data_IF_768990271773
#
_entry.id   IF_768990271773
#
_cell.length_a   1.000
_cell.length_b   1.000
_cell.length_c   1.000
_cell.angle_alpha   90.00
_cell.angle_beta   90.00
_cell.angle_gamma   90.00
#
_symmetry.space_group_name_H-M   'P 1'
#
loop_
_entity.id
_entity.type
_entity.pdbx_description
1 polymer ?
#
# COMPACT_ATOMS: atom_id res chain seq x y z
N UNK A 1 26.86 8.63 75.16
CA UNK A 1 27.28 7.85 74.39
C UNK A 1 26.40 6.76 73.79
N UNK A 2 25.87 5.59 75.08
CA UNK A 2 25.13 4.67 73.93
C UNK A 2 23.98 4.99 73.50
N UNK A 3 23.25 6.28 74.01
CA UNK A 3 21.94 6.80 73.95
C UNK A 3 22.05 7.71 72.27
N UNK A 4 23.23 8.34 72.00
CA UNK A 4 23.96 8.88 71.22
C UNK A 4 24.28 8.29 69.85
N UNK A 5 24.62 6.69 70.13
CA UNK A 5 25.07 5.70 68.90
C UNK A 5 23.39 5.32 68.78
N UNK A 6 22.56 4.75 69.59
CA UNK A 6 21.06 4.78 69.31
C UNK A 6 20.64 5.63 68.12
N UNK A 7 20.85 6.55 68.54
CA UNK A 7 20.39 7.97 67.65
C UNK A 7 20.78 7.56 66.17
N UNK A 8 21.95 7.84 66.21
CA UNK A 8 22.84 7.36 65.10
C UNK A 8 22.31 6.21 63.79
N UNK A 9 22.28 5.07 64.98
CA UNK A 9 22.09 3.96 63.75
C UNK A 9 20.05 4.23 63.38
N UNK A 10 19.62 4.27 64.54
CA UNK A 10 17.91 4.91 63.88
C UNK A 10 18.25 5.62 62.75
N UNK A 11 18.88 6.99 62.50
CA UNK A 11 18.54 8.02 61.83
C UNK A 11 19.32 7.16 60.52
N UNK A 12 20.67 6.65 60.51
CA UNK A 12 21.57 6.06 59.17
C UNK A 12 20.52 4.89 58.90
N UNK A 13 19.99 4.18 59.25
CA UNK A 13 19.06 2.88 58.36
C UNK A 13 17.54 3.76 58.14
N UNK A 14 17.49 4.59 58.67
CA UNK A 14 15.93 5.31 57.88
C UNK A 14 16.85 6.36 56.84
N UNK A 15 17.42 6.95 56.35
CA UNK A 15 18.46 6.84 55.41
C UNK A 15 18.69 6.17 54.44
N UNK A 16 19.30 4.84 54.46
CA UNK A 16 19.03 4.01 53.75
C UNK A 16 17.62 3.46 53.64
N UNK A 17 16.69 2.86 54.63
CA UNK A 17 15.99 2.79 53.81
C UNK A 17 15.15 3.28 52.86
N UNK A 18 14.89 4.90 53.49
CA UNK A 18 14.92 5.80 51.93
C UNK A 18 15.29 5.57 51.15
N UNK A 19 16.35 5.40 50.58
CA UNK A 19 17.92 5.25 49.48
C UNK A 19 17.34 3.91 48.90
N UNK A 20 17.24 3.34 49.32
CA UNK A 20 16.65 1.76 49.13
C UNK A 20 15.13 1.97 48.55
N UNK A 21 14.34 3.01 49.36
CA UNK A 21 12.73 2.80 48.78
C UNK A 21 13.12 3.47 47.21
N UNK A 22 13.69 4.73 47.21
CA UNK A 22 14.08 5.19 46.09
C UNK A 22 14.51 4.53 44.92
N UNK A 23 15.35 3.77 45.43
CA UNK A 23 16.29 2.69 44.01
C UNK A 23 14.92 2.01 43.59
N UNK A 24 14.21 1.16 44.52
CA UNK A 24 12.93 0.46 44.59
C UNK A 24 12.31 0.87 43.41
N UNK A 25 11.57 2.06 43.54
CA UNK A 25 10.76 3.13 43.08
C UNK A 25 11.01 3.01 41.71
N UNK A 26 12.41 3.59 41.71
CA UNK A 26 12.91 3.75 39.96
C UNK A 26 13.34 2.39 39.21
N UNK A 27 13.26 1.04 39.85
CA UNK A 27 13.36 0.20 39.17
C UNK A 27 12.22 -0.70 39.20
N UNK A 28 11.24 -0.68 39.92
CA UNK A 28 9.95 -1.53 39.49
C UNK A 28 8.89 -0.50 39.11
N UNK A 29 8.84 0.52 39.65
CA UNK A 29 7.76 1.24 38.89
C UNK A 29 7.93 2.14 38.04
N UNK A 30 9.10 2.43 37.96
CA UNK A 30 9.03 3.97 36.52
C UNK A 30 10.49 3.25 35.31
N UNK A 31 11.38 2.22 35.81
CA UNK A 31 12.13 1.61 35.34
C UNK A 31 11.45 1.20 33.67
N UNK A 32 10.16 0.64 33.72
CA UNK A 32 9.86 0.40 32.03
C UNK A 32 9.41 2.03 31.12
N UNK A 33 9.22 2.74 32.15
CA UNK A 33 8.95 3.77 31.41
C UNK A 33 10.04 4.98 31.20
N UNK A 34 11.16 4.61 31.91
CA UNK A 34 12.55 4.94 31.68
C UNK A 34 12.87 4.33 30.75
N UNK A 35 12.56 3.00 30.50
CA UNK A 35 13.50 2.17 29.67
C UNK A 35 13.00 2.25 28.13
N UNK A 36 11.79 3.29 28.31
CA UNK A 36 10.89 3.35 26.94
C UNK A 36 11.13 5.11 26.51
N UNK A 37 12.02 5.55 27.08
CA UNK A 37 12.04 7.39 26.59
C UNK A 37 12.96 7.05 25.38
N UNK A 38 12.49 8.09 24.42
CA UNK A 38 13.08 8.12 23.48
C UNK A 38 14.59 8.81 23.59
N UNK A 39 15.23 9.64 24.40
CA UNK A 39 16.11 9.62 24.81
C UNK A 39 17.26 9.32 25.17
N UNK A 40 16.83 7.96 25.59
CA UNK A 40 17.67 6.99 26.29
C UNK A 40 18.60 6.65 25.41
N UNK A 41 20.03 7.06 25.93
CA UNK A 41 21.33 6.20 25.08
C UNK A 41 21.51 4.73 24.74
N UNK A 42 20.80 4.11 25.94
CA UNK A 42 21.14 2.34 26.23
C UNK A 42 19.93 1.89 24.79
N UNK A 43 19.21 2.67 24.20
CA UNK A 43 18.31 2.17 23.20
C UNK A 43 19.31 1.83 21.72
N UNK A 44 20.02 3.62 22.06
CA UNK A 44 20.59 4.00 20.79
C UNK A 44 22.16 2.86 20.89
N UNK A 45 22.75 2.42 21.90
CA UNK A 45 23.90 1.14 21.81
C UNK A 45 23.80 -0.09 21.90
N UNK A 46 22.30 -0.49 22.30
CA UNK A 46 21.88 -1.51 21.60
C UNK A 46 21.57 -2.02 20.37
N UNK A 47 20.73 -0.67 19.75
CA UNK A 47 20.20 -0.63 18.42
C UNK A 47 21.97 -0.84 17.26
N UNK A 48 23.40 -0.08 18.06
CA UNK A 48 24.24 -0.10 17.28
C UNK A 48 24.89 -1.89 17.16
N UNK A 49 24.62 -2.48 18.05
CA UNK A 49 25.32 -3.66 18.12
C UNK A 49 24.25 -4.71 17.42
N UNK A 50 23.77 -4.51 16.83
CA UNK A 50 22.33 -5.31 16.24
C UNK A 50 22.81 -5.61 14.61
N UNK A 51 22.95 -6.53 14.59
CA UNK A 51 23.03 -6.40 12.87
C UNK A 51 21.68 -6.75 12.09
N UNK A 52 21.06 -6.06 11.24
CA UNK A 52 19.59 -6.05 10.73
C UNK A 52 19.94 -6.74 9.86
N UNK A 53 19.00 -8.26 10.03
CA UNK A 53 18.50 -9.35 8.76
C UNK A 53 18.44 -8.58 7.38
N UNK A 54 18.96 -9.06 6.36
CA UNK A 54 19.11 -9.02 4.97
C UNK A 54 17.60 -9.05 4.75
N UNK A 55 17.09 -8.19 3.63
CA UNK A 55 15.49 -8.35 2.85
C UNK A 55 15.84 -8.87 1.90
N UNK A 56 15.53 -10.01 0.81
CA UNK A 56 15.68 -10.40 -0.06
C UNK A 56 14.32 -10.66 -0.92
N UNK A 57 14.21 -10.31 -2.28
CA UNK A 57 13.34 -10.32 -3.31
C UNK A 57 12.81 -11.84 -3.30
N UNK A 58 11.81 -11.97 -4.23
CA UNK A 58 11.13 -13.41 -4.33
C UNK A 58 12.40 -14.11 -4.65
N UNK A 59 13.00 -14.06 -5.76
CA UNK A 59 14.49 -14.53 -6.45
C UNK A 59 15.70 -14.68 -5.86
N UNK A 60 15.58 -13.74 -4.45
CA UNK A 60 16.95 -14.00 -4.19
C UNK A 60 18.02 -12.97 -3.79
N UNK A 61 17.60 -11.65 -4.68
CA UNK A 61 18.27 -10.62 -4.55
C UNK A 61 18.05 -9.79 -3.98
N UNK A 62 19.03 -9.25 -3.47
CA UNK A 62 19.42 -8.25 -2.29
C UNK A 62 18.56 -7.24 -2.46
N UNK A 63 17.15 -6.77 -1.17
CA UNK A 63 17.41 -5.43 -1.49
C UNK A 63 17.70 -4.48 -0.05
N UNK A 64 18.00 -4.85 0.92
CA UNK A 64 18.81 -3.99 1.51
C UNK A 64 19.31 -4.96 2.75
N UNK A 65 20.22 -4.50 3.13
CA UNK A 65 21.13 -5.45 4.10
C UNK A 65 22.47 -4.23 4.80
N UNK A 66 22.95 -4.81 5.57
CA UNK A 66 23.81 -4.25 6.85
C UNK A 66 24.99 -4.77 6.59
N UNK A 67 25.97 -3.15 5.95
CA UNK A 67 27.61 -3.39 5.89
C UNK A 67 28.11 -2.62 7.40
N UNK A 68 28.87 -3.20 7.52
CA UNK A 68 29.93 -2.57 8.24
C UNK A 68 30.90 -1.19 7.93
N UNK A 69 31.21 0.25 8.28
CA UNK A 69 31.39 0.79 8.16
C UNK A 69 32.19 1.42 9.23
N UNK A 70 33.54 1.95 8.95
CA UNK A 70 34.36 2.86 9.90
C UNK A 70 33.92 4.26 10.40
N UNK A 71 32.43 4.69 10.40
CA UNK A 71 31.92 5.70 10.43
C UNK A 71 31.00 5.40 12.57
N UNK A 72 30.93 6.68 13.09
CA UNK A 72 30.93 6.52 14.50
C UNK A 72 29.84 5.38 14.77
N UNK A 73 29.04 4.83 14.29
CA UNK A 73 27.86 4.08 13.89
C UNK A 73 28.21 2.84 13.98
N UNK A 74 29.67 2.16 13.32
CA UNK A 74 30.07 0.80 12.98
C UNK A 74 29.78 0.17 12.00
N UNK A 75 28.48 0.40 11.63
CA UNK A 75 27.34 -0.22 10.36
C UNK A 75 26.68 0.86 9.61
N UNK A 76 26.24 0.80 8.84
CA UNK A 76 25.19 1.16 7.76
C UNK A 76 24.31 0.21 7.29
N UNK A 77 22.92 0.66 6.78
CA UNK A 77 21.75 0.01 6.17
C UNK A 77 22.47 0.38 4.73
N UNK A 78 22.10 -0.14 3.91
CA UNK A 78 22.29 -0.61 2.75
C UNK A 78 21.24 -0.90 1.67
N UNK A 79 20.66 -0.31 0.78
CA UNK A 79 19.15 -0.31 -0.26
C UNK A 79 20.29 -0.30 -1.97
N UNK A 80 20.54 -1.86 -2.16
CA UNK A 80 21.00 -1.02 -3.63
C UNK A 80 20.57 -0.74 -4.93
N UNK A 81 19.28 -0.56 -4.73
CA UNK A 81 18.28 -0.32 -5.92
C UNK A 81 17.26 0.90 -4.91
N UNK A 82 17.48 1.60 -4.84
CA UNK A 82 16.96 2.81 -4.74
C UNK A 82 15.03 2.79 -5.02
N UNK A 83 14.48 2.22 -6.09
CA UNK A 83 13.18 1.83 -6.72
C UNK A 83 12.40 1.42 -5.85
N UNK A 84 12.96 0.36 -4.60
CA UNK A 84 12.33 -0.76 -3.96
C UNK A 84 11.61 0.08 -2.39
N UNK A 85 12.18 1.80 -2.21
CA UNK A 85 11.62 2.63 -1.50
C UNK A 85 9.72 2.12 -0.83
N UNK A 86 9.20 2.72 -2.33
CA UNK A 86 8.10 2.63 -1.84
C UNK A 86 6.92 1.05 -1.20
N UNK A 87 8.02 0.40 -1.25
CA UNK A 87 7.96 -0.97 -0.82
C UNK A 87 8.89 -1.25 0.63
N UNK A 88 9.94 -1.41 0.41
CA UNK A 88 10.76 -1.63 1.38
C UNK A 88 10.77 -0.37 2.59
N UNK A 89 10.49 0.38 2.02
CA UNK A 89 10.84 2.02 3.16
C UNK A 89 12.02 2.31 3.58
N UNK A 90 12.26 2.52 4.69
CA UNK A 90 13.62 3.20 4.78
C UNK A 90 13.63 2.50 6.40
N UNK A 91 15.15 2.81 6.72
CA UNK A 91 15.31 2.70 8.32
C UNK A 91 16.65 3.50 8.74
N UNK A 92 16.24 4.01 9.31
CA UNK A 92 16.43 5.89 10.24
C UNK A 92 16.96 5.16 11.80
N UNK A 93 18.00 5.35 12.31
CA UNK A 93 18.12 5.17 13.48
C UNK A 93 17.42 6.59 13.89
N UNK A 94 17.47 7.55 13.47
CA UNK A 94 17.06 9.09 13.73
C UNK A 94 15.56 9.50 13.79
N UNK A 95 14.93 8.88 12.63
CA UNK A 95 13.64 9.42 11.70
C UNK A 95 13.00 8.36 11.69
N UNK A 96 13.64 7.34 12.22
CA UNK A 96 12.28 6.01 12.33
C UNK A 96 12.22 4.95 11.31
N UNK A 97 11.21 4.08 11.16
CA UNK A 97 10.93 3.25 9.89
C UNK A 97 10.00 3.69 9.40
N UNK A 98 10.17 2.51 8.02
CA UNK A 98 8.51 2.97 6.69
C UNK A 98 8.39 1.96 6.48
N UNK A 99 7.34 0.83 5.99
CA UNK A 99 7.55 0.08 5.49
C UNK A 99 7.51 -1.48 5.89
N UNK A 100 8.33 -2.63 4.70
CA UNK A 100 8.46 -3.72 6.05
C UNK A 100 10.02 -3.38 6.42
N UNK A 101 10.47 -2.67 6.61
CA UNK A 101 11.83 -2.42 7.38
C UNK A 101 10.50 -2.20 8.76
N UNK A 102 9.48 -1.20 8.78
CA UNK A 102 8.83 -0.91 10.26
C UNK A 102 8.32 -2.33 10.45
N UNK A 103 7.27 -2.94 9.52
CA UNK A 103 6.80 -3.77 9.57
C UNK A 103 7.16 -5.37 9.90
N UNK A 104 8.29 -5.31 9.67
CA UNK A 104 9.43 -6.77 9.84
C UNK A 104 10.41 -6.19 10.88
N UNK A 105 10.84 -5.20 11.57
CA UNK A 105 11.62 -4.58 12.77
C UNK A 105 11.91 -5.59 13.82
N UNK A 106 10.95 -6.02 14.18
CA UNK A 106 10.88 -7.39 15.06
C UNK A 106 12.11 -8.26 14.99
N UNK A 107 11.45 -8.80 13.98
CA UNK A 107 11.88 -10.32 12.83
C UNK A 107 13.80 -9.58 12.89
N UNK A 108 14.17 -8.40 12.02
CA UNK A 108 15.26 -8.29 10.90
C UNK A 108 15.92 -7.63 12.71
N UNK A 109 15.83 -7.36 13.57
CA UNK A 109 16.55 -7.10 14.81
C UNK A 109 17.14 -8.26 15.97
N UNK A 110 16.08 -9.62 15.21
CA UNK A 110 16.67 -10.87 15.88
C UNK A 110 15.51 -10.87 17.15
N UNK A 111 14.62 -10.03 17.25
CA UNK A 111 14.02 -9.98 18.48
C UNK A 111 12.92 -11.56 18.39
N UNK A 112 13.87 -12.77 19.70
CA UNK A 112 13.22 -14.17 19.66
C UNK A 112 11.74 -13.81 20.21
N UNK A 113 10.37 -14.15 19.52
CA UNK A 113 9.25 -13.58 20.14
C UNK A 113 8.78 -14.79 21.47
N UNK A 114 10.05 -15.97 21.99
CA UNK A 114 9.65 -16.47 22.79
C UNK A 114 11.00 -16.19 24.65
N UNK A 115 12.08 -15.64 23.95
CA UNK A 115 13.13 -16.52 25.18
C UNK A 115 13.77 -15.35 25.38
N UNK A 116 13.22 -14.46 26.01
CA UNK A 116 13.82 -13.56 26.76
C UNK A 116 15.18 -13.32 28.00
N UNK A 117 14.79 -15.18 27.88
CA UNK A 117 16.38 -15.06 28.90
C UNK A 117 17.53 -15.95 27.58
N UNK A 118 17.49 -15.67 26.38
CA UNK A 118 18.63 -15.72 25.14
C UNK A 118 18.81 -14.31 24.91
N UNK A 119 18.14 -13.28 25.20
CA UNK A 119 18.44 -12.17 24.76
C UNK A 119 18.64 -11.45 26.27
N UNK A 120 18.90 -11.51 27.48
CA UNK A 120 19.78 -11.63 28.54
C UNK A 120 20.91 -11.96 28.39
N UNK A 121 20.73 -13.40 28.04
CA UNK A 121 22.26 -14.19 27.99
C UNK A 121 23.07 -13.32 27.03
N UNK A 122 22.78 -13.17 25.71
CA UNK A 122 23.79 -12.35 24.72
C UNK A 122 24.25 -11.27 25.48
N UNK A 123 22.80 -10.03 26.02
CA UNK A 123 23.69 -9.12 26.67
C UNK A 123 24.51 -8.82 27.86
N UNK A 124 24.23 -10.12 28.52
CA UNK A 124 25.52 -10.55 29.79
C UNK A 124 26.50 -10.58 29.12
N UNK A 125 26.91 -11.28 28.04
CA UNK A 125 27.72 -11.70 27.30
C UNK A 125 28.23 -11.37 26.52
N UNK A 126 27.53 -10.22 25.86
CA UNK A 126 27.98 -8.78 24.74
C UNK A 126 28.16 -9.78 23.21
N UNK A 127 27.13 -10.61 23.17
CA UNK A 127 27.06 -11.40 21.79
C UNK A 127 26.32 -10.45 21.55
N UNK A 128 26.68 -10.34 19.57
CA UNK A 128 25.70 -9.58 18.60
C UNK A 128 24.74 -10.27 18.90
N UNK A 129 23.37 -9.81 18.72
CA UNK A 129 22.13 -10.18 17.99
C UNK A 129 22.31 -10.17 16.27
N UNK A 130 22.42 -11.10 15.77
CA UNK A 130 21.75 -11.31 14.42
C UNK A 130 20.47 -11.43 14.11
N UNK A 131 19.74 -10.46 13.47
CA UNK A 131 18.38 -9.96 12.79
C UNK A 131 18.38 -11.55 11.71
N UNK A 132 16.96 -11.90 12.11
CA UNK A 132 16.42 -12.69 10.72
C UNK A 132 16.83 -12.14 9.50
N UNK A 133 17.18 -13.05 8.45
CA UNK A 133 16.78 -12.82 7.19
C UNK A 133 15.34 -13.28 6.73
N UNK A 134 14.80 -12.01 5.80
CA UNK A 134 13.66 -11.91 5.47
C UNK A 134 13.38 -11.87 3.74
N UNK A 135 12.41 -12.97 3.29
CA UNK A 135 12.51 -13.10 1.52
C UNK A 135 11.18 -12.77 1.26
N UNK A 136 10.90 -11.42 0.31
CA UNK A 136 9.24 -11.26 0.83
C UNK A 136 9.04 -11.22 -0.85
N UNK A 137 7.65 -10.89 -1.36
CA UNK A 137 6.96 -11.37 -2.25
C UNK A 137 7.10 -10.15 -3.87
N UNK A 138 7.73 -9.35 -3.22
CA UNK A 138 8.60 -8.67 -4.53
C UNK A 138 9.26 -9.41 -5.10
N UNK A 139 9.08 -8.79 -6.74
CA UNK A 139 10.17 -9.16 -8.06
C UNK A 139 10.28 -7.81 -8.52
N UNK A 140 11.50 -7.72 -8.38
CA UNK A 140 12.71 -6.81 -8.50
C UNK A 140 12.99 -6.11 -9.58
N UNK A 141 12.31 -7.13 -11.23
CA UNK A 141 11.74 -7.00 -12.37
C UNK A 141 11.19 -5.76 -12.67
N UNK A 142 9.75 -6.36 -12.07
CA UNK A 142 8.80 -6.06 -11.93
C UNK A 142 8.51 -4.56 -11.57
N UNK A 143 9.53 -4.66 -10.24
CA UNK A 143 9.51 -2.94 -9.69
C UNK A 143 10.35 -2.32 -10.11
N UNK A 144 11.15 -2.16 -10.67
CA UNK A 144 12.45 -1.43 -11.48
C UNK A 144 11.50 -0.86 -12.73
N UNK A 145 11.11 -1.75 -13.44
CA UNK A 145 9.78 -1.80 -14.85
C UNK A 145 8.78 -0.55 -14.23
N UNK A 146 8.21 -0.83 -13.35
CA UNK A 146 6.64 -0.01 -12.45
C UNK A 146 7.14 1.40 -12.14
N UNK A 147 8.79 1.78 -11.44
CA UNK A 147 9.32 2.61 -11.14
C UNK A 147 9.91 3.17 -12.14
N UNK A 148 10.44 2.91 -13.31
CA UNK A 148 10.48 3.70 -14.60
C UNK A 148 9.36 4.19 -15.57
N UNK A 149 8.16 3.23 -15.46
CA UNK A 149 6.86 3.57 -15.74
C UNK A 149 6.34 4.61 -15.66
N UNK A 150 6.40 5.29 -13.95
CA UNK A 150 5.69 6.44 -13.40
C UNK A 150 6.89 7.73 -13.02
N UNK A 151 8.37 7.40 -13.59
CA UNK A 151 9.28 8.35 -13.63
C UNK A 151 8.87 9.78 -13.52
N UNK A 152 9.15 10.73 -13.30
CA UNK A 152 9.09 12.23 -13.51
C UNK A 152 7.32 12.53 -13.43
N UNK A 153 6.49 11.57 -13.07
CA UNK A 153 5.02 11.92 -12.54
C UNK A 153 4.55 12.16 -11.07
N UNK A 154 3.75 12.59 -10.79
CA UNK A 154 3.24 12.28 -9.06
C UNK A 154 2.32 11.27 -9.57
N UNK A 155 2.78 10.32 -8.23
CA UNK A 155 1.37 8.71 -8.34
C UNK A 155 2.03 7.80 -7.53
N UNK A 156 1.29 6.96 -7.92
CA UNK A 156 0.96 5.55 -7.31
C UNK A 156 0.81 4.57 -8.52
N UNK A 157 1.67 3.02 -7.97
CA UNK A 157 0.91 1.50 -8.68
C UNK A 157 1.41 0.99 -7.76
N UNK A 158 0.23 -0.32 -7.92
CA UNK A 158 0.94 -1.88 -7.22
C UNK A 158 0.27 -2.52 -7.86
N UNK A 159 1.16 -3.71 -7.95
CA UNK A 159 1.42 -4.93 -8.64
C UNK A 159 0.99 -6.45 -7.68
N UNK A 160 -0.36 -7.26 -8.06
CA UNK A 160 -0.03 -8.17 -7.50
C UNK A 160 -0.67 -9.37 -7.91
N UNK A 161 0.07 -10.90 -7.58
CA UNK A 161 -0.34 -11.68 -8.25
C UNK A 161 -1.76 -12.55 -7.56
N UNK A 162 -2.35 -13.02 -8.71
CA UNK A 162 -3.73 -13.51 -8.52
C UNK A 162 -3.23 -15.33 -9.19
N UNK A 163 -4.20 -15.75 -8.32
CA UNK A 163 -4.89 -15.41 -6.84
C UNK A 163 -3.98 -15.32 -5.42
N UNK A 164 -2.81 -15.43 -5.37
CA UNK A 164 -2.17 -15.71 -3.73
C UNK A 164 -2.35 -14.40 -2.96
N UNK A 165 -2.55 -13.20 -3.80
CA UNK A 165 -2.55 -11.50 -3.13
C UNK A 165 -0.99 -11.38 -3.14
N UNK A 166 0.08 -12.26 -3.10
CA UNK A 166 1.66 -11.47 -3.25
C UNK A 166 1.74 -10.62 -4.11
N UNK A 167 2.66 -9.11 -2.96
CA UNK A 167 2.71 -7.72 -3.75
C UNK A 167 3.88 -8.03 -4.65
N UNK A 168 3.93 -8.02 -5.69
CA UNK A 168 5.03 -8.07 -6.54
C UNK A 168 5.77 -6.59 -6.80
N UNK A 169 4.96 -5.48 -7.01
CA UNK A 169 5.57 -4.12 -7.00
C UNK A 169 4.71 -3.57 -6.17
N UNK A 170 5.34 -2.57 -6.06
CA UNK A 170 4.77 -1.09 -5.28
C UNK A 170 5.22 -0.01 -5.31
N UNK A 171 5.12 1.31 -5.92
CA UNK A 171 5.81 2.20 -6.28
C UNK A 171 5.20 3.88 -5.92
N UNK A 172 5.63 4.47 -5.14
CA UNK A 172 5.62 5.86 -4.87
C UNK A 172 6.00 7.12 -5.85
N UNK A 173 6.00 8.07 -6.19
CA UNK A 173 6.18 8.76 -6.93
C UNK A 173 5.71 10.15 -6.40
N UNK A 174 6.50 11.04 -6.72
CA UNK A 174 8.17 11.30 -5.92
C UNK A 174 8.37 10.31 -5.25
N UNK A 175 9.91 9.58 -5.31
CA UNK A 175 10.22 9.12 -4.36
C UNK A 175 11.67 9.71 -3.67
N UNK A 176 12.24 8.44 -3.09
CA UNK A 176 13.64 9.63 -2.49
C UNK A 176 14.48 8.20 -2.12
N UNK A 177 15.75 8.31 -2.21
CA UNK A 177 16.92 7.41 -1.65
C UNK A 177 16.76 6.99 -0.22
N UNK A 178 16.59 6.00 -0.28
CA UNK A 178 16.56 5.67 1.62
C UNK A 178 18.36 5.21 1.78
N UNK A 179 18.98 5.19 1.31
CA UNK A 179 20.29 5.71 2.13
C UNK A 179 20.76 7.10 2.05
N UNK A 180 19.74 7.95 1.33
CA UNK A 180 20.20 9.15 2.14
C UNK A 180 19.20 10.13 2.80
N UNK A 181 18.54 9.30 3.32
CA UNK A 181 17.20 9.41 4.08
C UNK A 181 17.50 10.38 5.45
N UNK A 182 18.84 9.84 6.28
CA UNK A 182 19.28 10.52 6.96
C UNK A 182 19.55 12.03 6.81
N UNK A 183 20.70 12.23 5.71
CA UNK A 183 21.19 13.51 4.88
C UNK A 183 20.06 14.50 4.92
N UNK A 184 19.12 14.04 3.78
CA UNK A 184 17.78 14.68 3.48
C UNK A 184 16.46 15.04 4.00
N UNK A 185 16.69 14.32 5.58
CA UNK A 185 15.56 14.29 6.41
C UNK A 185 14.34 15.89 6.13
N UNK A 186 15.26 16.51 6.38
CA UNK A 186 14.86 18.39 6.55
C UNK A 186 14.33 18.52 4.82
N UNK A 187 15.19 18.47 4.21
CA UNK A 187 14.40 18.66 2.31
C UNK A 187 13.35 17.85 2.64
N UNK A 188 13.59 16.55 2.40
CA UNK A 188 12.45 16.11 2.08
C UNK A 188 10.96 16.26 3.27
N UNK A 189 11.58 16.69 4.24
CA UNK A 189 9.93 16.89 5.16
C UNK A 189 9.48 18.04 4.61
N UNK A 190 10.83 19.47 4.06
CA UNK A 190 10.13 20.77 3.82
C UNK A 190 9.47 20.89 2.89
N UNK A 191 9.60 19.58 1.83
CA UNK A 191 9.18 19.56 -0.04
C UNK A 191 7.21 19.06 0.66
N UNK A 192 6.79 19.87 0.91
CA UNK A 192 4.94 19.71 1.76
C UNK A 192 4.27 19.13 -0.03
N UNK A 193 4.97 20.21 -1.49
CA UNK A 193 4.13 19.76 -2.71
C UNK A 193 4.33 18.55 -2.86
N UNK A 194 5.45 17.86 -3.48
CA UNK A 194 6.03 16.61 -3.63
C UNK A 194 5.88 15.57 -2.53
N UNK A 195 5.42 15.87 -0.93
CA UNK A 195 5.58 14.71 0.03
C UNK A 195 6.36 13.60 -0.44
N UNK A 196 7.76 13.66 -0.18
CA UNK A 196 8.72 12.25 -1.13
C UNK A 196 8.10 11.23 -0.32
N UNK A 197 8.20 11.67 0.84
CA UNK A 197 8.18 10.53 2.19
C UNK A 197 6.28 10.10 2.58
N UNK A 198 5.34 9.80 1.38
CA UNK A 198 4.23 10.21 1.58
C UNK A 198 4.37 8.21 0.86
N UNK A 199 3.90 7.15 1.39
CA UNK A 199 3.53 5.85 0.46
C UNK A 199 2.39 6.16 -0.01
N UNK A 200 2.12 6.95 -1.44
CA UNK A 200 1.28 7.24 -2.20
C UNK A 200 0.14 5.70 -2.96
N UNK A 201 0.73 4.72 -2.95
CA UNK A 201 -0.05 3.78 -3.34
C UNK A 201 -0.70 2.97 -2.07
N UNK A 202 -0.21 2.98 -0.39
CA UNK A 202 -1.01 2.70 0.45
C UNK A 202 -1.99 3.90 0.85
N UNK A 203 -1.31 5.04 1.17
CA UNK A 203 -1.55 6.29 2.10
C UNK A 203 -2.53 7.32 0.89
N UNK A 204 -2.34 7.01 -0.50
CA UNK A 204 -2.51 8.21 -0.98
C UNK A 204 -4.08 7.90 -1.09
N UNK A 205 -5.08 9.07 -1.16
CA UNK A 205 -6.35 9.70 -1.61
C UNK A 205 -6.80 10.57 -2.29
N UNK A 206 -7.12 9.26 -3.53
CA UNK A 206 -7.64 9.81 -4.96
C UNK A 206 -8.86 9.70 -5.06
N UNK A 207 -9.37 10.83 -5.34
CA UNK A 207 -10.67 10.39 -6.48
C UNK A 207 -10.72 9.21 -7.55
N UNK A 208 -11.63 8.20 -7.44
CA UNK A 208 -11.54 7.59 -7.97
C UNK A 208 -11.83 7.35 -9.32
N UNK A 209 -13.13 8.71 -9.51
CA UNK A 209 -13.29 9.20 -11.05
C UNK A 209 -13.70 7.63 -11.55
N UNK A 210 -13.37 7.44 -13.15
CA UNK A 210 -13.78 6.68 -14.14
C UNK A 210 -13.83 5.26 -13.39
N UNK A 211 -11.99 5.14 -12.72
CA UNK A 211 -11.90 3.96 -11.92
C UNK A 211 -12.94 3.46 -11.16
N UNK A 212 -14.11 3.56 -10.68
CA UNK A 212 -15.25 3.26 -9.86
C UNK A 212 -16.00 2.30 -10.86
N UNK A 213 -16.02 3.29 -11.95
CA UNK A 213 -17.25 2.35 -13.28
C UNK A 213 -17.20 0.76 -13.49
N UNK A 214 -15.63 0.21 -12.77
CA UNK A 214 -16.24 -1.67 -13.01
C UNK A 214 -16.23 -2.21 -11.98
N UNK A 215 -16.40 -1.17 -10.55
CA UNK A 215 -17.73 -2.01 -9.27
C UNK A 215 -18.75 -1.76 -10.18
N UNK A 216 -19.09 -0.35 -10.46
CA UNK A 216 -20.75 0.20 -10.42
C UNK A 216 -21.61 -0.81 -11.70
N UNK A 217 -20.32 -1.18 -12.87
CA UNK A 217 -20.59 -2.13 -14.43
C UNK A 217 -21.25 -3.31 -13.20
N UNK A 218 -20.72 -3.53 -12.32
CA UNK A 218 -20.44 -5.07 -12.24
C UNK A 218 -22.41 -5.33 -10.95
N UNK A 219 -22.57 -4.30 -10.46
CA UNK A 219 -23.47 -3.94 -9.48
C UNK A 219 -24.82 -3.63 -10.86
N UNK A 220 -24.39 -2.68 -11.89
CA UNK A 220 -25.94 -2.77 -12.44
C UNK A 220 -25.97 -3.94 -13.61
N UNK A 221 -25.43 -4.83 -13.81
CA UNK A 221 -25.02 -6.07 -13.87
C UNK A 221 -25.99 -6.83 -13.29
N UNK A 222 -25.65 -6.79 -12.09
CA UNK A 222 -26.56 -7.60 -11.01
C UNK A 222 -28.05 -7.42 -10.81
N UNK A 223 -28.42 -6.27 -11.11
CA UNK A 223 -29.68 -5.43 -11.20
C UNK A 223 -30.45 -5.61 -12.65
N UNK A 224 -29.56 -6.46 -13.68
CA UNK A 224 -30.40 -6.51 -14.88
C UNK A 224 -30.03 -5.72 -15.89
N UNK A 225 -29.15 -4.67 -15.81
CA UNK A 225 -28.82 -3.83 -16.64
C UNK A 225 -27.73 -4.61 -18.27
N UNK A 226 -27.73 -4.26 -19.11
CA UNK A 226 -27.32 -5.07 -20.04
C UNK A 226 -25.98 -4.27 -20.84
N UNK A 227 -24.90 -4.99 -21.03
CA UNK A 227 -23.60 -4.08 -22.11
C UNK A 227 -24.24 -3.25 -23.12
N UNK A 228 -25.46 -3.63 -23.96
CA UNK A 228 -26.04 -3.04 -25.04
C UNK A 228 -27.09 -1.78 -24.60
N UNK A 229 -27.45 -2.24 -23.54
CA UNK A 229 -28.42 -0.61 -23.11
C UNK A 229 -28.31 0.53 -23.73
N UNK A 230 -29.30 1.22 -24.13
CA UNK A 230 -29.58 2.40 -24.83
C UNK A 230 -28.74 3.09 -24.14
N UNK A 231 -27.75 4.27 -25.59
CA UNK A 231 -26.50 4.87 -25.15
C UNK A 231 -26.99 6.40 -24.57
N UNK A 232 -26.12 6.88 -24.00
CA UNK A 232 -25.94 8.09 -23.35
C UNK A 232 -25.05 8.77 -24.24
N UNK A 233 -24.74 10.34 -24.01
CA UNK A 233 -23.76 11.27 -24.47
C UNK A 233 -22.56 10.83 -23.83
N UNK A 234 -21.28 11.39 -24.10
CA UNK A 234 -20.46 10.88 -23.98
C UNK A 234 -19.79 11.12 -22.33
N UNK A 235 -19.91 12.73 -22.51
CA UNK A 235 -19.68 14.03 -21.62
C UNK A 235 -20.35 13.91 -20.04
N UNK A 236 -20.17 14.23 -19.21
CA UNK A 236 -21.08 14.83 -18.15
C UNK A 236 -20.69 16.00 -17.27
N UNK A 237 -21.79 16.55 -17.09
CA UNK A 237 -21.42 18.05 -16.52
C UNK A 237 -21.54 17.94 -14.99
N UNK A 238 -20.80 18.13 -13.70
CA UNK A 238 -20.64 17.92 -12.57
C UNK A 238 -21.03 19.81 -12.34
N UNK A 239 -21.98 19.75 -11.32
CA UNK A 239 -22.77 21.54 -11.25
C UNK A 239 -21.65 21.79 -9.78
N UNK A 240 -21.25 20.93 -8.94
CA UNK A 240 -20.48 21.39 -7.93
C UNK A 240 -19.61 20.58 -6.99
N UNK A 241 -18.10 21.03 -7.39
CA UNK A 241 -18.09 22.05 -8.56
C UNK A 241 -18.14 21.83 -9.95
N UNK A 242 -18.43 23.12 -10.91
CA UNK A 242 -18.44 22.68 -11.99
C UNK A 242 -17.40 22.30 -12.66
N UNK A 243 -17.36 20.72 -13.29
CA UNK A 243 -16.29 20.15 -14.58
C UNK A 243 -17.08 19.11 -15.15
N UNK A 244 -16.61 19.58 -16.48
CA UNK A 244 -16.73 19.02 -17.48
C UNK A 244 -16.10 17.35 -17.50
N UNK A 245 -16.20 16.18 -17.31
CA UNK A 245 -15.96 14.80 -17.21
C UNK A 245 -16.21 14.33 -19.04
N UNK A 246 -15.17 13.60 -19.59
CA UNK A 246 -14.73 13.82 -20.79
C UNK A 246 -14.50 11.92 -20.72
N UNK A 247 -14.49 11.16 -21.57
CA UNK A 247 -14.19 9.75 -22.04
C UNK A 247 -12.16 9.84 -21.46
N UNK A 248 -11.82 8.68 -21.38
CA UNK A 248 -10.20 9.12 -21.25
C UNK A 248 -10.35 8.48 -22.63
N UNK A 249 -10.83 7.92 -23.60
CA UNK A 249 -10.25 7.38 -24.62
C UNK A 249 -11.37 7.83 -25.79
N UNK A 250 -11.03 8.18 -26.70
CA UNK A 250 -11.78 8.19 -27.99
C UNK A 250 -12.90 7.14 -28.24
N UNK A 251 -13.83 7.35 -28.64
CA UNK A 251 -14.69 6.26 -27.62
C UNK A 251 -15.20 5.52 -29.19
N UNK A 252 -15.18 3.92 -29.39
CA UNK A 252 -15.42 3.68 -31.23
C UNK A 252 -17.12 3.75 -31.60
N UNK A 253 -17.45 4.64 -31.87
CA UNK A 253 -18.66 5.08 -32.74
C UNK A 253 -19.50 6.59 -32.80
N UNK A 254 -19.96 7.20 -33.21
CA UNK A 254 -20.61 8.56 -33.33
C UNK A 254 -21.79 8.84 -32.59
N UNK A 255 -22.22 9.75 -31.74
CA UNK A 255 -23.13 9.62 -31.04
C UNK A 255 -23.28 8.92 -29.77
N UNK A 256 -24.67 8.28 -29.15
CA UNK A 256 -24.75 7.96 -28.11
C UNK A 256 -23.82 6.42 -28.12
N UNK A 257 -23.87 5.99 -26.26
CA UNK A 257 -22.68 5.13 -26.27
C UNK A 257 -23.54 4.51 -25.23
N UNK A 258 -23.61 2.64 -25.72
CA UNK A 258 -23.89 2.04 -24.78
C UNK A 258 -23.22 1.84 -23.89
N UNK A 259 -23.13 0.91 -22.90
CA UNK A 259 -22.74 0.86 -21.33
C UNK A 259 -21.47 -0.03 -21.95
N UNK A 260 -21.15 -0.71 -22.36
CA UNK A 260 -20.03 -1.65 -23.06
C UNK A 260 -18.88 -0.71 -23.49
N UNK A 261 -19.52 0.00 -24.66
CA UNK A 261 -18.50 1.21 -24.99
C UNK A 261 -17.89 2.25 -24.19
N UNK A 262 -19.37 2.82 -23.65
CA UNK A 262 -18.40 4.00 -22.61
C UNK A 262 -17.65 3.41 -21.75
N UNK A 263 -17.86 1.98 -20.88
CA UNK A 263 -16.73 1.09 -20.03
C UNK A 263 -15.72 0.91 -21.05
N UNK A 264 -15.35 0.86 -22.20
CA UNK A 264 -14.34 0.36 -23.12
C UNK A 264 -13.24 1.79 -23.05
N UNK A 265 -14.48 2.82 -23.17
CA UNK A 265 -13.68 3.89 -23.45
C UNK A 265 -13.26 5.24 -22.31
N UNK A 266 -13.75 4.84 -21.24
CA UNK A 266 -13.56 4.91 -20.04
C UNK A 266 -14.68 6.61 -20.14
N UNK A 267 -16.03 6.59 -20.68
CA UNK A 267 -16.97 7.65 -20.52
C UNK A 267 -17.91 7.61 -19.17
N UNK A 268 -17.64 8.76 -18.31
CA UNK A 268 -18.65 9.08 -17.40
C UNK A 268 -19.70 8.90 -17.14
N UNK A 269 -20.81 9.39 -18.80
CA UNK A 269 -21.97 9.85 -18.72
C UNK A 269 -22.66 8.85 -18.43
N UNK A 270 -23.06 7.68 -19.70
CA UNK A 270 -23.48 6.45 -19.60
C UNK A 270 -23.97 5.83 -17.74
N UNK A 271 -22.56 5.54 -17.21
CA UNK A 271 -22.74 5.68 -15.91
C UNK A 271 -23.64 6.20 -15.13
N UNK A 272 -23.39 7.83 -14.90
CA UNK A 272 -23.80 8.59 -13.82
C UNK A 272 -25.41 8.72 -14.14
N UNK A 273 -25.99 8.46 -15.71
CA UNK A 273 -27.00 8.65 -15.70
C UNK A 273 -28.27 7.03 -15.26
N UNK A 274 -27.53 5.67 -15.76
CA UNK A 274 -27.74 4.97 -15.43
C UNK A 274 -28.27 4.32 -14.08
N UNK A 275 -27.11 5.37 -13.20
CA UNK A 275 -27.65 4.88 -11.65
C UNK A 275 -28.68 5.52 -11.03
N UNK A 276 -29.00 6.64 -11.24
CA UNK A 276 -30.46 7.43 -11.22
C UNK A 276 -31.25 6.72 -10.58
N UNK A 277 -31.59 5.41 -11.87
CA UNK A 277 -32.48 4.52 -11.88
C UNK A 277 -32.43 2.93 -11.50
N UNK A 278 -31.18 2.46 -10.99
CA UNK A 278 -30.81 1.69 -11.15
C UNK A 278 -29.91 0.83 -9.55
N UNK A 279 -29.68 2.09 -8.76
CA UNK A 279 -28.74 2.18 -7.72
C UNK A 279 -28.87 3.28 -6.64
N UNK A 280 -29.51 2.73 -5.82
CA UNK A 280 -29.97 4.22 -4.66
C UNK A 280 -28.63 4.63 -4.07
N UNK A 281 -28.40 5.78 -2.84
CA UNK A 281 -27.71 5.88 -2.10
C UNK A 281 -26.90 4.89 -1.21
N UNK A 282 -28.44 4.21 -0.49
CA UNK A 282 -27.81 3.02 0.48
C UNK A 282 -27.12 1.56 -0.95
N UNK A 283 -27.66 1.40 -1.64
CA UNK A 283 -26.98 0.14 -1.78
C UNK A 283 -25.59 0.83 -2.38
N UNK A 284 -25.37 1.61 -2.87
CA UNK A 284 -24.08 2.36 -3.32
C UNK A 284 -23.17 2.26 -2.13
N UNK A 285 -23.63 3.01 -1.18
CA UNK A 285 -22.95 3.03 -0.15
C UNK A 285 -22.20 1.60 0.60
N UNK A 286 -23.46 0.51 0.35
CA UNK A 286 -23.52 -0.85 1.17
C UNK A 286 -22.25 -1.61 -0.29
N UNK A 287 -22.33 -0.98 -1.31
CA UNK A 287 -21.05 -1.45 -2.30
C UNK A 287 -20.06 -1.48 -2.17
N UNK A 288 -19.83 -0.09 -1.82
CA UNK A 288 -18.61 0.62 -1.82
C UNK A 288 -18.02 0.31 -0.47
N UNK A 289 -18.68 -0.22 0.45
CA UNK A 289 -17.84 -1.01 2.15
C UNK A 289 -17.61 -2.49 1.65
N UNK A 290 -18.60 -2.98 1.14
CA UNK A 290 -18.25 -4.75 0.45
C UNK A 290 -17.25 -4.68 0.18
N UNK A 291 -16.75 -3.92 -1.00
CA UNK A 291 -15.71 -3.50 -2.13
C UNK A 291 -14.29 -3.23 -0.96
N UNK A 292 -14.55 -2.63 0.26
CA UNK A 292 -13.71 -2.18 0.94
C UNK A 292 -12.92 -0.67 0.48
N UNK A 293 -13.46 -0.33 -0.15
CA UNK A 293 -13.38 1.30 -0.40
C UNK A 293 -13.55 2.10 0.81
N UNK A 294 -14.00 1.93 1.99
CA UNK A 294 -14.72 3.01 2.95
C UNK A 294 -13.71 2.28 4.41
N UNK A 295 -12.92 1.40 4.65
CA UNK A 295 -11.87 1.01 5.27
C UNK A 295 -10.25 1.28 4.16
N UNK A 296 -9.14 1.87 5.53
CA UNK A 296 -7.81 1.48 4.98
C UNK A 296 -7.73 0.21 4.13
N UNK A 297 -6.54 0.40 3.18
CA UNK A 297 -6.10 -0.68 2.61
C UNK A 297 -5.15 -1.46 3.61
N UNK A 298 -5.94 -2.96 3.87
CA UNK A 298 -4.82 -4.28 4.22
C UNK A 298 -3.81 -4.55 3.63
N UNK A 299 -2.11 -4.49 4.07
CA UNK A 299 -1.40 -5.13 3.28
C UNK A 299 -0.52 -6.27 4.32
N UNK A 300 -0.70 -7.52 4.53
CA UNK A 300 -0.56 -7.93 5.66
C UNK A 300 1.30 -7.74 5.69
N UNK A 301 1.53 -7.05 6.52
CA UNK A 301 3.32 -7.60 6.58
C UNK A 301 3.62 -6.25 6.51
N UNK A 302 3.12 -4.97 6.40
CA UNK A 302 2.98 -3.49 6.34
C UNK A 302 2.26 -2.95 7.45
N UNK A 303 2.88 -1.92 8.49
CA UNK A 303 1.76 -1.53 9.10
C UNK A 303 0.92 -0.09 8.30
N UNK A 304 -0.29 0.23 9.05
CA UNK A 304 -1.15 1.40 8.44
C UNK A 304 -0.94 2.50 9.84
N UNK A 305 -0.86 3.82 9.07
CA UNK A 305 -0.33 4.46 9.55
C UNK A 305 -1.99 4.67 10.83
N UNK A 306 -1.76 5.71 12.43
CA UNK A 306 -2.73 5.56 12.78
C UNK A 306 -4.00 6.29 12.56
N UNK A 307 -3.84 7.00 11.58
CA UNK A 307 -4.62 8.45 11.46
C UNK A 307 -5.28 7.88 9.96
N UNK A 308 -5.05 6.30 8.93
CA UNK A 308 -5.63 6.32 8.44
C UNK A 308 -7.29 5.85 8.34
N UNK A 309 -8.18 6.84 8.23
CA UNK A 309 -9.58 6.93 8.58
C UNK A 309 -10.19 6.89 7.75
N UNK A 310 -10.58 6.23 6.50
CA UNK A 310 -11.01 7.23 5.04
C UNK A 310 -12.68 6.77 6.07
N UNK A 311 -13.37 7.66 6.42
CA UNK A 311 -14.76 8.08 6.75
C UNK A 311 -15.85 8.41 5.38
N UNK A 312 -16.20 7.87 4.89
CA UNK A 312 -16.76 8.72 4.23
C UNK A 312 -18.42 8.54 4.99
N UNK A 313 -19.32 10.26 4.70
CA UNK A 313 -20.42 10.19 5.74
C UNK A 313 -21.68 9.50 4.87
N UNK A 314 -22.45 9.20 5.58
CA UNK A 314 -23.23 8.61 5.39
C UNK A 314 -24.48 9.07 4.35
N UNK A 315 -25.01 8.49 2.89
CA UNK A 315 -25.52 8.57 1.97
C UNK A 315 -27.16 8.74 2.17
N UNK A 316 -27.78 9.63 2.10
CA UNK A 316 -28.86 10.27 2.23
C UNK A 316 -30.13 9.69 0.85
N UNK A 317 -31.22 9.40 0.88
CA UNK A 317 -32.19 9.66 -0.74
C UNK A 317 -31.98 11.00 -0.87
N UNK A 318 -31.72 12.41 0.00
CA UNK A 318 -31.90 13.70 -0.84
C UNK A 318 -30.88 13.96 -0.94
N UNK A 319 -29.68 13.35 -1.47
CA UNK A 319 -28.24 13.67 -1.55
C UNK A 319 -28.22 13.04 -2.94
N UNK A 320 -28.96 13.64 -3.99
CA UNK A 320 -28.93 13.22 -5.55
C UNK A 320 -27.74 13.43 -5.92
N UNK A 321 -27.55 14.83 -5.61
CA UNK A 321 -26.27 15.70 -6.38
C UNK A 321 -25.21 14.81 -6.16
N UNK A 322 -25.06 14.30 -4.64
CA UNK A 322 -23.82 13.91 -4.15
C UNK A 322 -23.99 12.26 -5.03
N UNK A 323 -25.08 11.44 -4.89
CA UNK A 323 -24.94 10.50 -5.61
C UNK A 323 -24.53 10.10 -7.17
N UNK A 324 -24.67 11.40 -7.59
CA UNK A 324 -24.28 11.85 -8.77
C UNK A 324 -22.98 11.77 -9.31
N UNK A 325 -22.26 12.92 -8.02
CA UNK A 325 -20.60 13.25 -7.69
C UNK A 325 -19.97 11.97 -7.35
N UNK A 326 -20.47 10.89 -6.83
CA UNK A 326 -19.86 9.77 -7.04
C UNK A 326 -20.13 8.47 -7.57
N UNK A 327 -21.30 8.66 -8.28
CA UNK A 327 -21.17 7.79 -9.25
C UNK A 327 -20.38 7.93 -10.56
N UNK A 328 -19.66 9.53 -10.80
CA UNK A 328 -19.10 9.86 -11.71
C UNK A 328 -17.14 9.50 -10.74
N UNK A 329 -17.27 9.33 -9.40
CA UNK A 329 -16.30 8.97 -8.57
C UNK A 329 -15.29 10.62 -8.73
N UNK A 330 -15.59 11.68 -8.34
CA UNK A 330 -15.57 12.80 -8.43
C UNK A 330 -16.64 13.51 -6.95
N UNK A 331 -17.02 12.55 -6.05
CA UNK A 331 -17.82 12.64 -4.76
C UNK A 331 -16.74 13.10 -3.73
N UNK A 332 -16.77 12.44 -2.65
CA UNK A 332 -16.22 12.57 -0.96
C UNK A 332 -15.07 11.06 -0.87
N UNK A 333 -15.70 10.02 -1.71
CA UNK A 333 -14.77 8.86 -2.00
C UNK A 333 -13.36 8.83 -2.18
N UNK A 334 -12.51 8.56 -1.26
CA UNK A 334 -11.23 8.79 -1.66
C UNK A 334 -10.49 7.54 -1.61
N UNK A 335 -9.88 7.07 -2.29
CA UNK A 335 -9.40 5.70 -2.77
C UNK A 335 -7.88 5.64 -2.74
N UNK A 336 -7.22 4.29 -2.63
CA UNK A 336 -5.99 4.17 -2.94
C UNK A 336 -5.58 3.01 -3.82
N UNK A 337 -4.64 3.24 -4.58
CA UNK A 337 -3.94 1.88 -5.79
C UNK A 337 -4.21 0.81 -5.08
N UNK A 338 -3.69 0.74 -3.59
CA UNK A 338 -3.46 -0.75 -3.27
C UNK A 338 -5.24 -1.50 -2.65
N UNK A 339 -5.90 -0.28 -2.73
CA UNK A 339 -7.59 -0.46 -2.87
C UNK A 339 -7.65 -1.22 -4.45
N UNK A 340 -7.42 -0.13 -5.25
CA UNK A 340 -8.02 -0.29 -6.48
C UNK A 340 -7.60 -1.69 -7.00
N UNK A 341 -6.37 -2.20 -6.57
CA UNK A 341 -6.00 -3.76 -7.10
C UNK A 341 -6.74 -4.78 -6.66
N UNK A 342 -7.03 -4.44 -5.98
CA UNK A 342 -8.66 -5.65 -5.28
C UNK A 342 -9.43 -5.75 -6.20
N UNK A 343 -9.97 -4.37 -7.44
CA UNK A 343 -11.13 -4.23 -8.65
C UNK A 343 -10.66 -5.23 -9.04
N UNK A 344 -9.18 -4.68 -9.42
CA UNK A 344 -8.64 -5.67 -10.72
C UNK A 344 -8.09 -6.88 -10.60
N UNK A 345 -7.79 -7.51 -9.32
CA UNK A 345 -8.36 -8.80 -8.70
C UNK A 345 -9.38 -9.68 -9.09
N UNK A 346 -10.15 -8.72 -8.73
CA UNK A 346 -11.70 -9.42 -8.54
C UNK A 346 -11.72 -9.62 -10.08
N UNK A 347 -11.82 -9.12 -11.27
CA UNK A 347 -12.24 -9.55 -12.45
C UNK A 347 -11.45 -10.68 -12.90
N UNK A 348 -10.22 -11.03 -12.51
CA UNK A 348 -9.48 -12.29 -12.80
C UNK A 348 -9.40 -13.45 -11.78
N UNK A 349 -10.53 -13.02 -11.10
CA UNK A 349 -10.45 -14.01 -9.43
C UNK A 349 -12.14 -14.23 -9.43
N UNK A 350 -12.78 -14.33 -10.26
CA UNK A 350 -13.95 -14.90 -9.95
C UNK A 350 -14.68 -14.02 -9.13
N UNK A 351 -14.54 -12.71 -9.23
CA UNK A 351 -15.31 -11.65 -8.35
C UNK A 351 -14.99 -11.28 -6.60
N UNK A 352 -13.68 -12.20 -6.76
CA UNK A 352 -12.83 -11.83 -5.37
C UNK A 352 -11.94 -11.03 -5.25
N UNK A 353 -11.77 -10.18 -4.48
CA UNK A 353 -10.24 -9.98 -4.29
C UNK A 353 -8.99 -10.90 -3.60
N UNK A 354 -8.24 -9.91 -3.26
CA UNK A 354 -6.77 -11.02 -2.82
C UNK A 354 -6.25 -10.54 -1.54
N UNK A 355 -5.97 -11.37 -0.52
CA UNK A 355 -5.28 -10.86 0.70
C UNK A 355 -4.05 -10.80 0.40
N UNK A 356 -4.03 -9.16 0.47
CA UNK A 356 -2.60 -8.71 -0.15
C UNK A 356 -1.74 -8.95 1.33
N UNK A 357 -0.21 -9.36 0.65
CA UNK A 357 0.95 -9.50 1.68
C UNK A 357 1.76 -9.39 1.19
N UNK A 358 3.17 -9.59 2.10
CA UNK A 358 4.06 -9.05 1.72
C UNK A 358 5.38 -10.06 1.76
N UNK A 359 4.99 -10.85 3.21
CA UNK A 359 6.17 -11.61 3.47
C UNK A 359 5.81 -13.39 3.19
N UNK A 360 6.61 -13.99 2.29
CA UNK A 360 7.06 -15.33 2.12
C UNK A 360 7.51 -16.01 3.12
N UNK A 361 8.65 -15.45 3.26
CA UNK A 361 9.55 -16.53 4.67
C UNK A 361 10.65 -15.81 5.24
N UNK A 362 11.06 -16.31 7.04
CA UNK A 362 12.48 -15.85 7.31
C UNK A 362 13.00 -16.71 7.73
N UNK A 363 13.86 -16.45 8.03
CA UNK A 363 15.22 -17.77 8.44
C UNK A 363 16.45 -16.81 9.51
N UNK A 364 16.14 -17.43 10.35
CA UNK A 364 16.70 -17.09 11.88
C UNK A 364 18.23 -17.16 11.98
N UNK A 365 18.92 -16.99 12.26
CA UNK A 365 20.21 -17.21 12.39
C UNK A 365 20.35 -18.83 12.86
N UNK A 366 21.05 -20.05 12.42
CA UNK A 366 20.79 -21.42 13.10
C UNK A 366 19.19 -22.20 12.88
N UNK A 367 18.44 -21.48 12.43
CA UNK A 367 17.24 -22.11 12.45
C UNK A 367 16.70 -22.02 11.19
N UNK A 368 14.97 -23.01 11.42
CA UNK A 368 14.50 -23.56 9.97
C UNK A 368 13.58 -21.92 9.70
N UNK A 369 13.15 -22.34 8.20
CA UNK A 369 12.59 -21.14 7.77
C UNK A 369 10.87 -21.28 8.33
N UNK A 370 10.26 -19.90 8.58
CA UNK A 370 9.13 -19.96 9.02
C UNK A 370 8.32 -19.43 7.54
N UNK A 371 6.97 -19.44 7.63
CA UNK A 371 6.14 -18.81 6.37
C UNK A 371 5.43 -18.22 7.74
N UNK A 372 4.51 -16.80 6.95
CA UNK A 372 3.31 -16.39 6.91
C UNK A 372 2.71 -16.54 6.02
N UNK A 373 1.18 -17.52 6.42
CA UNK A 373 0.19 -17.50 5.74
C UNK A 373 -0.59 -16.50 5.19
N UNK A 374 -1.09 -16.78 4.28
CA UNK A 374 -1.63 -15.06 3.93
C UNK A 374 -2.95 -15.46 4.37
N UNK A 375 -3.42 -14.19 4.71
CA UNK A 375 -4.81 -13.86 5.59
C UNK A 375 -5.99 -14.79 4.78
N UNK A 376 -7.00 -15.22 5.29
CA UNK A 376 -7.55 -16.29 4.76
C UNK A 376 -8.74 -15.82 4.25
N UNK A 377 -9.11 -14.29 4.40
CA UNK A 377 -10.09 -13.84 3.50
C UNK A 377 -9.84 -12.73 2.76
N UNK A 378 -10.72 -13.39 1.56
CA UNK A 378 -10.71 -12.91 0.13
C UNK A 378 -12.30 -12.32 0.20
N UNK A 379 -12.35 -10.68 -0.42
CA UNK A 379 -13.75 -9.68 0.14
C UNK A 379 -14.38 -10.18 -1.34
N UNK A 380 -15.25 -10.87 -1.17
CA UNK A 380 -15.61 -10.71 -2.40
C UNK A 380 -16.59 -8.92 -2.94
N UNK A 381 -16.15 -9.08 -3.97
CA UNK A 381 -16.89 -7.93 -4.80
C UNK A 381 -17.84 -7.47 -5.88
N UNK A 382 -18.17 -8.85 -6.25
CA UNK A 382 -18.90 -9.06 -7.16
C UNK A 382 -19.12 -10.60 -7.59
N UNK A 383 -19.55 -10.70 -8.52
CA UNK A 383 -20.68 -12.32 -8.69
C UNK A 383 -19.88 -12.40 -10.16
N UNK A 384 -19.28 -13.83 -9.87
CA UNK A 384 -18.44 -14.92 -10.67
C UNK A 384 -18.81 -14.63 -12.47
N UNK A 385 -20.27 -14.38 -12.57
CA UNK A 385 -20.74 -14.16 -13.65
C UNK A 385 -20.61 -12.81 -14.35
N UNK A 386 -20.52 -11.72 -13.00
CA UNK A 386 -20.36 -9.92 -13.72
C UNK A 386 -18.57 -9.99 -13.86
N UNK A 387 -17.90 -10.47 -13.14
CA UNK A 387 -16.49 -10.75 -13.66
C UNK A 387 -16.11 -11.26 -14.53
N UNK A 388 -16.74 -12.67 -14.93
CA UNK A 388 -16.50 -12.86 -16.42
C UNK A 388 -17.14 -12.35 -17.54
N UNK A 389 -17.96 -11.82 -17.37
CA UNK A 389 -18.54 -10.66 -18.67
C UNK A 389 -17.81 -9.55 -18.83
N UNK A 390 -17.15 -8.78 -17.65
CA UNK A 390 -16.29 -7.86 -17.88
C UNK A 390 -15.08 -8.33 -17.73
N UNK A 391 -15.00 -9.07 -17.79
CA UNK A 391 -13.31 -10.16 -18.58
C UNK A 391 -13.18 -9.91 -19.45
N UNK A 392 -14.37 -10.87 -20.05
CA UNK A 392 -14.49 -10.90 -21.51
C UNK A 392 -14.49 -9.81 -22.19
N UNK A 393 -15.58 -8.86 -22.00
CA UNK A 393 -15.13 -7.32 -22.52
C UNK A 393 -13.66 -6.29 -22.96
N UNK A 394 -13.04 -6.91 -21.57
CA UNK A 394 -11.65 -6.31 -21.64
C UNK A 394 -10.68 -6.97 -22.80
N UNK A 395 -10.94 -8.08 -22.35
CA UNK A 395 -9.62 -9.29 -23.08
C UNK A 395 -10.57 -9.10 -24.30
N UNK A 396 -11.59 -9.00 -24.91
CA UNK A 396 -12.04 -8.44 -26.60
C UNK A 396 -11.28 -7.70 -27.19
N UNK A 397 -10.85 -6.31 -26.79
CA UNK A 397 -10.16 -4.94 -26.45
C UNK A 397 -8.85 -4.91 -25.48
N UNK A 398 -8.22 -5.11 -25.99
CA UNK A 398 -6.81 -5.57 -25.51
C UNK A 398 -6.03 -4.48 -25.73
N UNK A 399 -5.29 -3.10 -24.79
CA UNK A 399 -5.32 -2.17 -24.73
C UNK A 399 -3.67 -2.45 -25.83
N UNK A 400 -2.93 -3.23 -25.35
CA UNK A 400 -1.59 -3.52 -26.22
C UNK A 400 -1.74 -4.92 -26.42
N UNK A 401 -2.31 -4.84 -27.76
CA UNK A 401 -2.13 -6.03 -28.37
C UNK A 401 -1.16 -7.60 -28.06
N UNK A 402 0.31 -7.16 -28.32
CA UNK A 402 1.26 -7.71 -28.19
C UNK A 402 2.14 -7.96 -27.12
N UNK A 403 1.21 -7.66 -26.00
CA UNK A 403 1.11 -7.99 -24.70
C UNK A 403 0.25 -7.91 -23.97
N UNK A 404 0.11 -8.85 -23.64
CA UNK A 404 -1.57 -9.52 -22.56
C UNK A 404 -1.14 -8.36 -21.68
N UNK A 405 -2.11 -7.52 -21.61
CA UNK A 405 -2.28 -6.25 -21.04
C UNK A 405 -3.94 -5.76 -20.99
N UNK A 406 -4.35 -5.80 -20.18
CA UNK A 406 -6.55 -5.96 -20.50
C UNK A 406 -6.65 -4.66 -19.28
N UNK A 407 -7.64 -3.57 -19.43
CA UNK A 407 -8.36 -3.10 -18.05
C UNK A 407 -8.46 -1.72 -18.69
N UNK A 408 -9.26 -1.39 -17.72
CA UNK A 408 -9.93 0.25 -17.94
C UNK A 408 -9.07 1.32 -17.46
N UNK A 409 -8.74 1.94 -18.42
CA UNK A 409 -8.53 3.63 -18.28
C UNK A 409 -9.68 4.73 -17.97
N UNK A 410 -9.13 5.22 -17.09
CA UNK A 410 -10.35 6.72 -16.78
C UNK A 410 -9.09 7.72 -16.38
N UNK A 411 -10.31 8.99 -15.99
CA UNK A 411 -9.42 10.01 -15.43
C UNK A 411 -10.55 10.16 -13.96
N UNK A 412 -9.77 11.03 -13.49
CA UNK A 412 -10.04 11.65 -12.40
C UNK A 412 -9.70 13.27 -11.88
N UNK A 413 -10.22 13.86 -11.43
CA UNK A 413 -9.51 15.46 -11.33
C UNK A 413 -9.83 16.25 -9.68
N UNK A 414 -8.49 16.48 -9.05
CA UNK A 414 -8.70 17.07 -8.33
C UNK A 414 -8.33 18.80 -8.24
N UNK A 415 -9.55 19.18 -7.86
CA UNK A 415 -8.71 21.00 -8.60
C UNK A 415 -8.45 20.66 -10.21
N UNK A 416 -7.51 21.39 -10.19
CA UNK A 416 -7.06 21.52 -11.57
C UNK A 416 -6.29 20.16 -12.10
N UNK A 417 -5.99 19.53 -11.23
CA UNK A 417 -4.91 18.40 -11.36
C UNK A 417 -5.57 17.29 -12.38
N UNK A 418 -5.57 16.80 -13.25
CA UNK A 418 -5.87 15.76 -14.24
C UNK A 418 -5.46 14.12 -13.52
N UNK A 419 -5.99 13.47 -13.43
CA UNK A 419 -5.07 12.12 -12.90
C UNK A 419 -6.10 10.90 -13.75
N UNK A 420 -5.08 10.02 -14.22
CA UNK A 420 -4.97 8.90 -15.19
C UNK A 420 -5.45 7.80 -14.48
N UNK A 421 -6.22 6.83 -14.37
CA UNK A 421 -6.36 6.12 -13.69
C UNK A 421 -6.34 4.71 -14.51
N UNK A 422 -5.28 3.39 -14.17
CA UNK A 422 -5.16 2.66 -14.80
C UNK A 422 -5.86 1.32 -13.86
N UNK A 423 -6.31 0.34 -14.33
CA UNK A 423 -7.10 -0.82 -13.29
C UNK A 423 -7.18 -2.14 -13.95
N UNK A 424 -6.25 -3.07 -13.94
CA UNK A 424 -6.72 -4.52 -14.79
C UNK A 424 -5.36 -5.06 -14.35
N UNK A 425 -5.03 -5.81 -15.47
CA UNK A 425 -4.25 -6.99 -15.38
C UNK A 425 -3.40 -7.47 -16.69
N UNK A 426 -2.19 -8.28 -15.87
CA UNK A 426 -1.46 -8.44 -17.15
C UNK A 426 -1.24 -10.21 -17.16
N UNK A 427 -1.03 -10.61 -18.52
CA UNK A 427 -1.28 -12.09 -18.17
C UNK A 427 0.33 -12.92 -19.07
N UNK A 428 1.29 -13.54 -18.40
CA UNK A 428 2.07 -13.99 -18.74
C UNK A 428 1.58 -15.29 -19.89
N UNK A 429 2.37 -15.99 -20.40
CA UNK A 429 2.21 -16.69 -21.40
C UNK A 429 2.16 -18.29 -20.99
N UNK A 430 2.44 -18.28 -19.67
CA UNK A 430 2.21 -19.64 -18.85
C UNK A 430 0.95 -19.70 -18.20
N UNK A 431 -0.40 -18.39 -18.41
CA UNK A 431 -1.26 -18.17 -17.73
C UNK A 431 -1.11 -17.91 -16.21
N UNK A 432 -0.24 -17.39 -15.91
CA UNK A 432 -0.42 -16.45 -14.78
C UNK A 432 -0.75 -15.17 -14.89
N UNK A 433 -1.21 -14.59 -13.92
CA UNK A 433 -1.79 -13.12 -14.07
C UNK A 433 -1.41 -12.57 -12.73
N UNK A 434 -1.24 -11.15 -13.25
CA UNK A 434 -1.32 -10.08 -12.27
C UNK A 434 -2.38 -9.52 -12.12
N UNK A 435 -2.73 -8.53 -10.92
CA UNK A 435 -3.64 -7.47 -10.91
C UNK A 435 -2.65 -6.26 -10.74
N UNK A 436 -3.24 -5.04 -11.78
CA UNK A 436 -2.29 -3.76 -11.84
C UNK A 436 -3.63 -2.85 -11.41
N UNK A 437 -3.24 -1.67 -10.47
CA UNK A 437 -3.77 -0.51 -10.17
C UNK A 437 -2.59 0.47 -9.88
N UNK A 438 -2.71 1.50 -11.46
CA UNK A 438 -1.46 2.48 -11.57
C UNK A 438 -2.72 4.34 -11.62
N UNK A 439 -1.96 4.79 -11.06
CA UNK A 439 -2.93 6.40 -10.89
C UNK A 439 -1.17 7.51 -11.67
N UNK A 440 -1.23 8.25 -12.54
CA UNK A 440 -0.64 9.17 -12.78
C UNK A 440 -1.42 10.61 -12.83
N UNK A 441 -0.66 11.75 -12.07
CA UNK A 441 -0.97 13.09 -12.03
C UNK A 441 -0.44 13.53 -13.52
N UNK A 442 -1.44 14.06 -14.64
CA UNK A 442 -0.76 15.03 -16.15
C UNK A 442 -0.75 14.31 -16.71
N UNK A 443 -0.86 12.65 -16.82
CA UNK A 443 -0.47 11.76 -18.18
C UNK A 443 -1.66 11.90 -18.95
N UNK A 444 -1.59 11.68 -20.21
CA UNK A 444 -2.42 11.78 -20.94
C UNK A 444 -2.88 10.06 -21.07
N UNK A 445 -4.24 9.64 -21.03
CA UNK A 445 -4.52 7.71 -20.92
C UNK A 445 -4.02 7.17 -22.20
N UNK A 446 -3.61 7.40 -23.49
CA UNK A 446 -3.16 6.78 -23.95
C UNK A 446 -1.50 6.35 -23.84
N UNK A 447 -0.71 7.42 -23.52
CA UNK A 447 0.53 7.34 -23.02
C UNK A 447 0.85 6.46 -21.39
N UNK A 448 -0.12 6.40 -20.47
CA UNK A 448 -0.14 5.87 -20.35
C UNK A 448 -0.18 3.53 -20.36
N UNK A 449 -0.32 3.81 -21.26
CA UNK A 449 -0.94 2.11 -21.49
C UNK A 449 0.65 2.01 -21.81
N UNK A 450 1.12 3.14 -22.75
CA UNK A 450 3.07 2.64 -22.97
C UNK A 450 3.65 2.54 -22.38
N UNK A 451 3.43 3.73 -21.05
CA UNK A 451 4.29 3.30 -19.75
C UNK A 451 4.03 1.99 -19.30
N UNK A 452 3.26 1.45 -19.27
CA UNK A 452 2.77 -0.04 -18.67
C UNK A 452 3.24 -1.15 -19.51
N UNK A 453 3.31 -1.06 -20.70
CA UNK A 453 3.84 -2.51 -21.73
C UNK A 453 5.18 -3.05 -20.97
N UNK A 454 6.17 -2.21 -20.45
CA UNK A 454 7.64 -2.36 -19.73
C UNK A 454 7.04 -3.70 -18.94
N UNK A 455 6.07 -2.88 -17.68
CA UNK A 455 5.74 -3.72 -16.76
C UNK A 455 4.97 -5.20 -16.89
N UNK A 456 3.87 -5.14 -17.91
CA UNK A 456 3.84 -6.53 -18.36
C UNK A 456 4.45 -7.70 -18.97
N UNK A 457 5.52 -6.60 -19.54
CA UNK A 457 6.59 -7.61 -19.85
C UNK A 457 7.52 -8.15 -18.78
N UNK A 458 7.98 -7.64 -17.58
CA UNK A 458 8.31 -7.92 -16.57
C UNK A 458 7.84 -8.96 -16.07
N UNK A 459 6.59 -8.65 -15.85
CA UNK A 459 5.96 -10.09 -15.05
C UNK A 459 5.98 -11.09 -16.28
N UNK A 460 5.67 -11.21 -17.50
CA UNK A 460 5.56 -12.56 -18.57
C UNK A 460 6.63 -13.18 -18.69
N UNK A 461 7.94 -12.56 -18.31
CA UNK A 461 9.35 -12.79 -18.36
C UNK A 461 10.01 -13.48 -16.79
N UNK A 462 8.98 -13.40 -15.92
CA UNK A 462 9.42 -13.48 -14.21
C UNK A 462 9.21 -14.95 -14.47
N UNK A 463 10.02 -16.04 -14.06
CA UNK A 463 10.31 -16.72 -13.92
C UNK A 463 8.94 -17.16 -12.11
N UNK A 464 8.15 -18.32 -12.60
CA UNK A 464 6.73 -17.85 -11.24
C UNK A 464 7.28 -18.33 -9.77
#
# INVERSE_FOLDING_TARGET
MLREVDHLVRVTVLLFALLFGGVLFWNLVEGANLARREDNPRRVLAELNIERGTIYDRNGMRLAYSRPTSGRLGKARVYPDPAVVGLVGHYSYQYGQAGIEEGYDRLLRGAHLSDAWMDFENALLHRATSGADLRITLDLAVQEALFAALEGQSGAGVVAAVPSGEVLAMVSQPAYDPNQVDADWNALQAEAEASPLLNRALNGSYQPGGALQTLLLSEMLARGAQLADQGSVATFQLVQPPLELTCALPPAGAGFLNLGQAYLAGCPAPFVMSIGESISATAMQEKLRAAGLTAPPEITGIPLPSEAQISLPPMTEQSSTRLLAEAAGQGQLLVSPAQMVQIAAALINQGRGVPLHVGLAYRNPGAMLGCHPPADRSPGLMQSSQAETLRTLLEGHSLAPDVALYGHLSQAFAGDRAYTWFVGWAQSANGATAALAVILAGVEPAQLIERLVPVAEAFSTGQP
#
